data_IF_073195410270
#
_entry.id   IF_073195410270
#
_cell.length_a   1.000
_cell.length_b   1.000
_cell.length_c   1.000
_cell.angle_alpha   90.00
_cell.angle_beta   90.00
_cell.angle_gamma   90.00
#
_symmetry.space_group_name_H-M   'P 1'
#
loop_
_entity.id
_entity.type
_entity.pdbx_description
1 polymer ?
#
# COMPACT_ATOMS: atom_id res chain seq x y z
N UNK A 1 8.02 6.52 12.84
CA UNK A 1 7.57 5.14 12.67
C UNK A 1 7.30 4.95 11.14
N UNK A 2 7.75 3.68 10.85
CA UNK A 2 7.92 3.43 9.47
C UNK A 2 6.34 2.73 9.15
N UNK A 3 5.99 2.03 10.12
CA UNK A 3 4.57 1.67 9.74
C UNK A 3 3.57 2.13 9.28
N UNK A 4 3.98 4.00 9.71
CA UNK A 4 2.75 4.19 9.53
C UNK A 4 2.36 3.94 8.01
N UNK A 5 2.85 4.20 6.74
CA UNK A 5 2.24 3.88 5.49
C UNK A 5 2.00 2.20 5.07
N UNK A 6 2.46 1.25 5.90
CA UNK A 6 2.13 -0.41 6.38
C UNK A 6 0.39 -0.46 6.74
N UNK A 7 0.23 0.58 7.95
CA UNK A 7 -1.16 0.74 8.19
C UNK A 7 -1.86 1.17 7.12
N UNK A 8 -1.67 2.28 6.65
CA UNK A 8 -2.10 3.54 5.36
C UNK A 8 -2.49 2.14 4.09
N UNK A 9 -1.55 1.26 4.13
CA UNK A 9 -1.89 0.76 2.44
C UNK A 9 -2.72 -0.47 2.83
N UNK A 10 -2.63 -1.32 3.72
CA UNK A 10 -3.40 -1.71 4.58
C UNK A 10 -4.60 -1.81 4.93
N UNK A 11 -4.94 -0.74 5.62
CA UNK A 11 -6.57 0.24 5.13
C UNK A 11 -7.23 0.36 4.16
N UNK A 12 -6.29 0.56 3.25
CA UNK A 12 -7.09 0.96 1.41
C UNK A 12 -7.10 -0.51 1.32
N UNK A 13 -6.30 -1.29 0.99
CA UNK A 13 -6.48 -2.80 0.95
C UNK A 13 -7.71 -3.26 1.29
N UNK A 14 -8.23 -3.42 2.43
CA UNK A 14 -8.77 -4.14 3.17
C UNK A 14 -10.34 -3.20 3.51
N UNK A 15 -10.45 -2.01 3.03
CA UNK A 15 -11.41 -0.89 2.47
C UNK A 15 -12.22 -1.96 1.75
N UNK A 16 -11.04 -2.08 0.27
CA UNK A 16 -11.69 -2.25 -1.27
C UNK A 16 -12.60 -3.30 -1.01
N UNK A 17 -11.74 -4.58 -0.33
CA UNK A 17 -12.10 -5.76 -0.16
C UNK A 17 -13.73 -5.41 0.73
N UNK A 18 -13.90 -4.82 1.66
CA UNK A 18 -15.17 -4.73 2.13
C UNK A 18 -16.26 -3.99 1.15
N UNK A 19 -15.84 -2.94 0.51
CA UNK A 19 -16.47 -2.06 -0.28
C UNK A 19 -17.20 -3.35 -1.68
N UNK A 20 -15.83 -3.97 -2.50
CA UNK A 20 -16.25 -5.15 -3.25
C UNK A 20 -17.00 -6.00 -2.80
N UNK A 21 -16.89 -6.39 -1.49
CA UNK A 21 -18.16 -7.92 -0.86
C UNK A 21 -19.86 -6.89 -1.14
N UNK A 22 -19.34 -5.90 -0.35
CA UNK A 22 -21.05 -4.85 -0.37
C UNK A 22 -21.78 -4.46 -1.74
N UNK A 23 -21.05 -4.64 -2.80
CA UNK A 23 -21.63 -4.14 -3.79
C UNK A 23 -21.72 -5.13 -4.75
N UNK A 24 -20.80 -6.72 -4.75
CA UNK A 24 -21.16 -6.95 -6.10
C UNK A 24 -20.85 -8.93 -5.12
N UNK A 25 -21.30 -9.11 -3.63
CA UNK A 25 -20.96 -10.27 -2.85
C UNK A 25 -19.75 -11.01 -3.14
N UNK A 26 -18.76 -10.46 -4.13
CA UNK A 26 -17.47 -11.20 -4.06
C UNK A 26 -16.50 -11.35 -3.37
N UNK A 27 -16.21 -11.97 -2.63
CA UNK A 27 -14.36 -11.78 -1.72
C UNK A 27 -13.45 -11.60 -2.39
N UNK A 28 -12.20 -10.77 -2.73
CA UNK A 28 -10.81 -10.49 -3.12
C UNK A 28 -10.08 -11.41 -2.16
N UNK A 29 -9.79 -12.83 -1.56
CA UNK A 29 -9.28 -13.12 -0.57
C UNK A 29 -7.78 -12.79 -0.84
N UNK A 30 -7.05 -12.63 -1.72
CA UNK A 30 -5.54 -12.02 -2.28
C UNK A 30 -5.84 -11.04 -1.73
N UNK A 31 -6.22 -10.21 -1.72
CA UNK A 31 -6.20 -8.74 -1.50
C UNK A 31 -6.30 -8.36 -0.15
N UNK A 32 -7.08 -9.29 0.69
CA UNK A 32 -7.07 -9.41 1.79
C UNK A 32 -6.14 -9.62 2.45
N UNK A 33 -5.80 -10.75 2.35
CA UNK A 33 -4.77 -11.12 2.96
C UNK A 33 -3.19 -10.46 2.91
N UNK A 34 -3.14 -9.51 1.28
CA UNK A 34 -2.39 -8.82 1.01
C UNK A 34 -2.24 -7.21 2.43
N UNK A 35 -3.54 -7.06 2.49
CA UNK A 35 -3.94 -6.44 3.59
C UNK A 35 -3.11 -6.61 4.94
N UNK A 36 -3.95 -7.39 5.43
CA UNK A 36 -3.27 -8.24 6.50
C UNK A 36 -1.51 -8.37 6.93
N UNK A 37 -1.18 -9.00 5.56
CA UNK A 37 0.56 -9.17 5.70
C UNK A 37 1.31 -7.79 6.02
N UNK A 38 0.61 -6.85 5.53
CA UNK A 38 1.12 -5.59 5.61
C UNK A 38 1.16 -4.86 6.74
N UNK A 39 0.43 -5.40 7.88
CA UNK A 39 0.78 -4.70 9.52
C UNK A 39 1.55 -5.53 9.97
N UNK A 40 2.15 -6.49 9.59
CA UNK A 40 3.27 -7.64 10.04
C UNK A 40 4.50 -7.01 9.44
N UNK A 41 4.31 -6.50 8.38
CA UNK A 41 5.76 -6.00 7.27
C UNK A 41 6.94 -5.27 8.22
N UNK A 42 7.77 -5.70 8.68
CA UNK A 42 8.82 -5.34 9.48
C UNK A 42 9.79 -4.50 9.20
N UNK A 43 9.15 -3.93 7.69
CA UNK A 43 9.78 -2.45 7.37
C UNK A 43 9.13 -1.70 6.59
N UNK A 44 9.44 -0.95 5.74
CA UNK A 44 8.48 0.47 5.17
C UNK A 44 8.26 0.02 3.79
N UNK A 45 6.75 0.10 3.84
CA UNK A 45 6.25 -0.32 2.44
C UNK A 45 6.96 0.49 1.25
N UNK A 46 7.21 1.92 1.89
CA UNK A 46 7.36 2.83 0.82
C UNK A 46 9.27 2.53 0.30
N UNK A 47 9.77 1.91 1.42
CA UNK A 47 11.48 1.52 1.19
C UNK A 47 11.64 0.23 -0.04
N UNK A 48 10.42 -0.42 0.12
CA UNK A 48 10.18 -1.70 -0.55
C UNK A 48 10.05 -0.99 -2.18
N UNK A 49 9.10 0.11 -1.94
CA UNK A 49 8.44 0.38 -3.16
C UNK A 49 9.88 1.07 -4.01
N UNK A 50 10.40 1.85 -3.05
CA UNK A 50 11.83 2.90 -3.97
C UNK A 50 12.87 1.04 -4.78
N UNK A 51 12.45 0.20 -4.05
CA UNK A 51 13.63 -0.94 -4.43
C UNK A 51 12.91 -1.29 -5.75
N UNK A 52 11.89 -1.53 -6.06
CA UNK A 52 11.50 -2.23 -7.08
C UNK A 52 10.22 -3.52 -6.30
N UNK A 53 10.51 -4.02 -5.34
CA UNK A 53 10.50 -5.24 -4.45
C UNK A 53 8.93 -5.49 -4.23
N UNK A 54 7.78 -4.81 -4.41
CA UNK A 54 6.55 -5.40 -3.82
C UNK A 54 5.96 -6.47 -4.63
N UNK A 55 6.38 -6.96 -5.86
CA UNK A 55 5.96 -8.33 -6.22
C UNK A 55 6.61 -9.15 -5.53
N UNK A 56 7.76 -9.28 -4.32
CA UNK A 56 8.33 -10.13 -3.14
C UNK A 56 7.75 -10.19 -2.35
N UNK A 57 6.52 -9.07 -1.93
CA UNK A 57 5.89 -9.54 -1.14
C UNK A 57 4.46 -10.20 -1.20
N UNK A 58 4.42 -11.06 0.25
CA UNK A 58 2.98 -12.06 0.27
C UNK A 58 1.91 -11.42 0.37
N UNK A 59 1.69 -12.19 -0.99
CA UNK A 59 -0.36 -11.70 -1.48
C UNK A 59 0.27 -10.56 -2.49
N UNK A 60 1.05 -10.19 -2.90
CA UNK A 60 1.19 -9.13 -3.76
C UNK A 60 1.27 -8.99 -5.17
N UNK A 61 -0.04 -9.81 -5.71
CA UNK A 61 0.36 -9.83 -6.92
C UNK A 61 -0.02 -9.10 -7.92
N UNK A 62 0.27 -8.85 -9.22
CA UNK A 62 0.29 -7.86 -10.47
C UNK A 62 -0.86 -7.27 -10.37
N UNK A 63 -2.30 -7.52 -9.93
CA UNK A 63 -3.50 -5.88 -9.56
C UNK A 63 -3.35 -6.01 -8.29
N UNK A 64 -2.85 -6.07 -7.35
CA UNK A 64 -2.80 -5.48 -6.18
C UNK A 64 -1.57 -4.24 -6.24
N UNK A 65 -0.16 -4.45 -6.52
CA UNK A 65 0.55 -3.60 -7.25
C UNK A 65 0.33 -2.32 -7.77
N UNK A 66 -0.95 -2.63 -9.16
CA UNK A 66 -1.64 -2.00 -10.15
C UNK A 66 -2.09 -0.97 -8.94
N UNK A 67 -3.50 -1.67 -8.11
CA UNK A 67 -4.05 -1.22 -7.42
C UNK A 67 -3.48 0.10 -5.70
N UNK A 68 -2.26 -0.02 -5.58
CA UNK A 68 -1.83 0.55 -4.73
C UNK A 68 -0.57 1.29 -5.36
N UNK A 69 -0.01 1.16 -6.06
CA UNK A 69 1.06 2.44 -7.03
C UNK A 69 0.40 3.74 -6.87
N UNK A 70 -0.58 3.68 -7.39
CA UNK A 70 -0.71 5.47 -7.04
C UNK A 70 -1.09 6.00 -5.87
N UNK A 71 -1.22 5.88 -4.61
CA UNK A 71 -1.09 5.93 -3.20
C UNK A 71 0.31 6.24 -3.21
N UNK A 72 0.97 4.97 -3.54
CA UNK A 72 2.57 5.27 -3.18
C UNK A 72 3.48 6.39 -4.26
N UNK A 73 3.03 6.43 -4.86
CA UNK A 73 3.69 7.85 -6.18
C UNK A 73 3.01 9.00 -5.41
N UNK A 74 2.08 9.37 -4.92
CA UNK A 74 1.30 10.45 -4.44
C UNK A 74 2.44 10.84 -3.29
N UNK A 75 3.04 10.01 -2.21
CA UNK A 75 3.48 10.15 -0.97
C UNK A 75 5.18 10.63 -1.76
N UNK A 76 5.71 10.15 -2.99
CA UNK A 76 6.91 10.52 -2.74
C UNK A 76 6.90 11.96 -3.30
N UNK A 77 5.67 12.73 -4.31
CA UNK A 77 5.61 13.53 -4.60
C UNK A 77 5.54 14.83 -3.30
N UNK A 78 4.48 13.86 -2.43
CA UNK A 78 4.71 14.91 -1.34
C UNK A 78 5.54 14.93 -0.37
N UNK A 79 6.52 14.16 -0.45
CA UNK A 79 7.66 14.45 0.41
C UNK A 79 8.63 15.31 -0.12
N UNK A 80 8.79 15.03 -1.61
CA UNK A 80 9.74 15.96 -2.09
C UNK A 80 9.39 17.80 -2.18
N UNK A 81 7.61 17.78 -2.13
CA UNK A 81 7.54 18.85 -1.87
C UNK A 81 7.83 19.52 -0.61
N UNK A 82 7.55 19.17 0.67
CA UNK A 82 8.14 19.76 1.83
C UNK A 82 9.50 19.57 2.80
N UNK A 83 10.53 18.62 1.41
CA UNK A 83 11.53 19.09 1.38
C UNK A 83 12.29 20.39 0.80
N UNK A 84 11.73 20.66 -0.24
CA UNK A 84 11.94 21.84 -0.92
C UNK A 84 11.29 23.00 -0.17
N UNK A 85 9.99 22.96 0.59
CA UNK A 85 9.62 23.90 1.20
C UNK A 85 10.42 24.04 2.91
N UNK A 86 11.51 23.31 2.95
CA UNK A 86 12.67 22.84 3.89
C UNK A 86 13.44 24.42 3.93
N UNK A 87 13.63 24.44 2.63
CA UNK A 87 15.30 25.26 1.63
C UNK A 87 14.73 26.55 1.67
N UNK A 88 13.99 27.12 1.51
CA UNK A 88 13.48 28.41 1.16
C UNK A 88 12.67 29.29 1.98
#
# INVERSE_FOLDING_TARGET
DYRKWNYKISELLLNKVYLDNLKTGKSNKTMMWAGLNLNNLEESILDVYKRGELSKLRNFKPEIIKYVKPYLDKTKELRQRKGLDKFL
#
